data_IF_644762877136
#
_entry.id   IF_644762877136
#
_cell.length_a   1.000
_cell.length_b   1.000
_cell.length_c   1.000
_cell.angle_alpha   90.00
_cell.angle_beta   90.00
_cell.angle_gamma   90.00
#
_symmetry.space_group_name_H-M   'P 1'
#
loop_
_entity.id
_entity.type
_entity.pdbx_description
1 polymer ?
#
# COMPACT_ATOMS: atom_id res chain seq x y z
N UNK A 1 -21.34 -32.60 -33.63
CA UNK A 1 -21.17 -31.25 -33.12
C UNK A 1 -20.30 -31.00 -31.72
N UNK A 2 -19.46 -30.18 -32.28
CA UNK A 2 -18.78 -29.93 -30.95
C UNK A 2 -18.77 -28.34 -30.06
N UNK A 3 -19.67 -28.67 -29.14
CA UNK A 3 -19.86 -27.37 -28.45
C UNK A 3 -19.22 -26.53 -27.57
N UNK A 4 -18.72 -25.10 -28.35
CA UNK A 4 -17.51 -24.47 -27.39
C UNK A 4 -17.91 -23.90 -26.51
N UNK A 5 -17.96 -24.38 -25.20
CA UNK A 5 -17.99 -23.33 -24.11
C UNK A 5 -17.35 -22.22 -24.02
N UNK A 6 -17.72 -20.76 -23.95
CA UNK A 6 -16.82 -20.17 -24.10
C UNK A 6 -17.86 -18.99 -22.82
N UNK A 7 -16.92 -18.45 -21.50
CA UNK A 7 -16.86 -17.43 -20.47
C UNK A 7 -16.08 -16.58 -20.94
N UNK A 8 -16.78 -15.15 -20.32
CA UNK A 8 -15.73 -13.46 -20.56
C UNK A 8 -16.03 -13.45 -19.34
N UNK A 9 -14.85 -12.70 -18.16
CA UNK A 9 -14.85 -12.36 -17.12
C UNK A 9 -13.84 -11.20 -17.43
N UNK A 10 -14.33 -9.91 -16.45
CA UNK A 10 -13.91 -8.38 -17.06
C UNK A 10 -13.77 -8.19 -15.28
N UNK A 11 -12.25 -7.41 -14.55
CA UNK A 11 -12.24 -6.61 -13.59
C UNK A 11 -11.90 -5.44 -13.96
N UNK A 12 -12.07 -4.32 -13.66
CA UNK A 12 -11.61 -2.87 -14.19
C UNK A 12 -10.61 -2.32 -12.52
N UNK A 13 -9.33 -3.20 -13.23
CA UNK A 13 -8.00 -2.82 -12.06
C UNK A 13 -7.61 -1.23 -11.95
N UNK A 14 -8.40 -0.43 -12.74
CA UNK A 14 -8.13 1.21 -12.56
C UNK A 14 -9.51 1.18 -11.41
N UNK A 15 -10.38 1.07 -11.85
CA UNK A 15 -11.71 1.21 -10.58
C UNK A 15 -11.17 0.71 -9.60
N UNK A 16 -10.87 -0.22 -9.55
CA UNK A 16 -10.86 -0.38 -7.94
C UNK A 16 -9.91 0.51 -7.01
N UNK A 17 -8.94 0.99 -8.01
CA UNK A 17 -8.03 1.88 -6.72
C UNK A 17 -9.05 3.09 -6.74
N UNK A 18 -9.73 3.47 -7.05
CA UNK A 18 -10.78 4.45 -6.89
C UNK A 18 -11.77 4.07 -5.83
N UNK A 19 -12.26 3.11 -6.37
CA UNK A 19 -13.28 2.07 -5.60
C UNK A 19 -12.63 1.72 -3.76
N UNK A 20 -11.39 1.27 -4.04
CA UNK A 20 -10.70 1.08 -2.67
C UNK A 20 -10.45 2.67 -1.70
N UNK A 21 -10.13 3.76 -1.90
CA UNK A 21 -10.22 4.58 -1.79
C UNK A 21 -11.48 5.40 -1.63
N UNK A 22 -12.45 5.13 -1.98
CA UNK A 22 -13.89 5.64 -2.00
C UNK A 22 -14.73 4.96 -0.40
N UNK A 23 -14.07 4.11 -0.56
CA UNK A 23 -14.55 3.03 0.40
C UNK A 23 -13.74 3.45 1.98
N UNK A 24 -12.69 3.74 1.61
CA UNK A 24 -11.81 3.69 3.10
C UNK A 24 -10.95 5.25 3.05
N UNK A 25 -11.37 6.24 3.64
CA UNK A 25 -11.20 7.51 3.98
C UNK A 25 -12.03 7.86 5.18
N UNK A 26 -11.08 9.16 5.72
CA UNK A 26 -11.75 9.81 6.40
C UNK A 26 -11.12 11.13 6.39
N UNK A 27 -11.40 11.94 7.57
CA UNK A 27 -11.18 13.53 7.14
C UNK A 27 -9.43 14.21 7.13
N UNK A 28 -8.62 13.39 7.32
CA UNK A 28 -7.62 13.22 7.06
C UNK A 28 -7.07 12.45 5.53
N UNK A 29 -7.77 12.18 5.52
CA UNK A 29 -7.37 11.25 3.64
C UNK A 29 -7.74 9.61 3.53
N UNK A 30 -6.75 9.72 2.35
CA UNK A 30 -6.64 8.08 2.12
C UNK A 30 -6.54 6.70 3.50
N UNK A 31 -7.03 5.89 3.72
CA UNK A 31 -6.20 5.07 3.89
C UNK A 31 -6.38 3.57 3.11
N UNK A 32 -5.17 3.40 3.22
CA UNK A 32 -5.09 2.59 1.78
C UNK A 32 -5.25 1.00 3.11
N UNK A 33 -6.24 0.19 1.99
CA UNK A 33 -5.76 -1.65 2.44
C UNK A 33 -4.36 -2.40 2.36
N UNK A 34 -4.12 -2.96 3.31
CA UNK A 34 -2.80 -3.11 3.22
C UNK A 34 -1.79 -3.84 2.47
N UNK A 35 -2.92 -4.21 1.42
CA UNK A 35 -2.62 -4.92 0.25
C UNK A 35 -2.11 -4.64 -0.79
N UNK A 36 -2.52 -3.35 -0.67
CA UNK A 36 -2.29 -2.36 -2.39
C UNK A 36 -2.15 -0.81 -1.86
N UNK A 37 -1.41 -0.55 -0.59
CA UNK A 37 -0.65 0.39 -0.26
C UNK A 37 0.73 0.59 -0.78
N UNK A 38 0.56 1.60 -1.38
CA UNK A 38 2.52 1.86 -2.20
C UNK A 38 3.63 1.81 -1.10
N UNK A 39 2.78 1.82 -0.01
CA UNK A 39 4.19 1.82 0.99
C UNK A 39 3.68 1.19 1.91
N UNK A 40 4.49 0.49 3.03
CA UNK A 40 4.49 -0.10 3.90
C UNK A 40 4.49 0.82 5.17
N UNK A 41 5.33 1.50 5.07
CA UNK A 41 5.61 2.54 6.23
C UNK A 41 6.26 4.00 5.43
N UNK A 42 6.31 5.13 6.16
CA UNK A 42 6.93 6.19 5.86
C UNK A 42 7.76 6.75 6.33
N UNK A 43 8.49 7.16 6.82
CA UNK A 43 9.41 7.73 7.49
C UNK A 43 9.58 8.98 6.81
N UNK A 44 9.47 9.84 8.43
CA UNK A 44 9.48 11.60 7.74
C UNK A 44 10.34 11.81 9.20
N UNK A 45 11.63 12.97 8.55
CA UNK A 45 12.56 13.63 9.38
C UNK A 45 12.09 15.38 9.71
N UNK A 46 11.64 15.27 10.46
CA UNK A 46 10.87 16.50 11.36
C UNK A 46 12.15 17.95 11.29
N UNK A 47 13.68 17.16 11.70
CA UNK A 47 14.61 18.18 11.85
C UNK A 47 16.04 17.37 10.92
N UNK A 48 15.98 18.11 9.89
CA UNK A 48 17.18 17.56 9.49
C UNK A 48 18.98 18.15 10.31
N UNK A 49 18.58 19.00 10.92
CA UNK A 49 19.78 20.18 11.41
C UNK A 49 20.54 19.67 12.73
N UNK A 50 19.85 18.17 13.31
CA UNK A 50 20.13 18.37 14.81
C UNK A 50 21.02 16.71 14.75
N UNK A 51 21.08 15.63 14.23
CA UNK A 51 21.43 14.37 13.83
C UNK A 51 22.26 13.03 13.07
N UNK A 52 22.98 13.00 13.36
CA UNK A 52 24.04 11.77 12.19
C UNK A 52 22.41 10.47 12.60
N UNK A 53 21.51 10.14 13.11
CA UNK A 53 20.72 9.55 13.94
C UNK A 53 19.61 9.05 12.50
N UNK A 54 19.51 9.76 11.51
CA UNK A 54 19.08 9.60 10.41
C UNK A 54 19.14 8.09 9.55
N UNK A 55 19.89 7.52 9.93
CA UNK A 55 20.95 5.70 9.59
C UNK A 55 20.40 4.93 10.12
N UNK A 56 19.61 5.17 11.30
CA UNK A 56 18.76 4.33 12.33
C UNK A 56 17.68 4.16 12.13
N UNK A 57 16.70 5.00 11.33
CA UNK A 57 15.39 4.91 11.14
C UNK A 57 15.20 4.05 9.67
N UNK A 58 16.25 4.05 8.53
CA UNK A 58 16.17 3.09 7.85
C UNK A 58 16.23 1.68 8.27
N UNK A 59 16.92 1.83 9.46
CA UNK A 59 17.50 0.21 10.01
C UNK A 59 16.31 -0.61 10.37
N UNK A 60 15.78 0.06 11.14
CA UNK A 60 14.24 0.10 12.13
C UNK A 60 13.33 -0.72 11.08
N UNK A 61 12.58 -0.15 9.70
CA UNK A 61 12.16 -0.75 8.94
C UNK A 61 11.95 -1.92 8.38
N UNK A 62 13.21 -2.19 7.87
CA UNK A 62 13.49 -3.70 7.62
C UNK A 62 13.19 -5.09 8.18
N UNK A 63 13.42 -4.67 9.47
CA UNK A 63 13.29 -5.35 10.74
C UNK A 63 11.74 -5.86 10.86
N UNK A 64 10.75 -4.99 11.16
CA UNK A 64 9.29 -4.94 11.13
C UNK A 64 8.64 -5.61 10.47
N UNK A 65 9.32 -5.31 9.00
CA UNK A 65 8.85 -6.14 7.78
C UNK A 65 9.03 -7.56 7.31
N UNK A 66 10.16 -8.06 8.08
CA UNK A 66 10.05 -9.50 8.59
C UNK A 66 9.88 -10.49 9.45
N UNK A 67 8.95 -9.30 10.66
CA UNK A 67 8.55 -10.54 11.56
C UNK A 67 6.94 -10.63 11.07
N UNK A 68 5.93 -10.26 9.82
CA UNK A 68 5.11 -10.83 9.40
C UNK A 68 4.81 -11.90 8.41
N UNK A 69 5.33 -12.85 8.91
CA UNK A 69 5.50 -14.51 8.44
C UNK A 69 4.76 -15.06 9.31
#
# INVERSE_FOLDING_TARGET
MNNIFMGCYGIGVTRIVAAAIEQNHDDSGIIWPTTISPFKCVIIEIDASKNNSVKISLIFCTRCLEKKK
#
